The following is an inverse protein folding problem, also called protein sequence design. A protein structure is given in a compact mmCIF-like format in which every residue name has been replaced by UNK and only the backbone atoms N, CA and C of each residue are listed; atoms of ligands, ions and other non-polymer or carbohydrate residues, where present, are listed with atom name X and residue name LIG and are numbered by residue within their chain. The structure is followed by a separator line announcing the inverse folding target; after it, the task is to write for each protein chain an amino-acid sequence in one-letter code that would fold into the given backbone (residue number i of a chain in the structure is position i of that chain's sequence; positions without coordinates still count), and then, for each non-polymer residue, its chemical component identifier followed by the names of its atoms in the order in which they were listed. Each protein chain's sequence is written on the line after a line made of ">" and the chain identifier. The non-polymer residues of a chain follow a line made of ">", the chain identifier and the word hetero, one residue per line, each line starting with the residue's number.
data_IF_869879825795
#
_entry.id   IF_869879825795
#
_cell.length_a   1.000
_cell.length_b   1.000
_cell.length_c   1.000
_cell.angle_alpha   90.00
_cell.angle_beta   90.00
_cell.angle_gamma   90.00
#
_symmetry.space_group_name_H-M   'P 1'
#
loop_
_entity.id
_entity.type
_entity.pdbx_description
1 polymer ?
#
# COMPACT_ATOMS: atom_id res chain seq x y z
N UNK A 1 10.43 19.56 15.08
CA UNK A 1 9.30 19.74 13.91
C UNK A 1 9.16 19.02 13.06
N UNK A 2 7.68 18.95 13.11
CA UNK A 2 7.13 18.03 12.38
C UNK A 2 7.11 18.45 11.07
N UNK A 3 7.41 18.25 10.14
CA UNK A 3 7.44 19.64 8.32
C UNK A 3 6.15 18.70 7.82
N UNK A 4 4.55 19.47 7.75
CA UNK A 4 3.65 18.78 7.29
C UNK A 4 3.87 19.46 5.31
N UNK A 5 4.62 18.08 5.11
CA UNK A 5 4.26 18.20 3.52
C UNK A 5 2.67 17.95 2.75
N UNK A 6 2.21 19.41 2.84
CA UNK A 6 1.32 19.67 1.79
C UNK A 6 1.21 19.44 0.83
N UNK A 7 1.74 18.06 -0.43
CA UNK A 7 1.86 18.12 -1.77
C UNK A 7 0.57 18.18 -2.53
N UNK A 8 -0.44 18.87 -2.65
CA UNK A 8 -1.28 18.80 -3.22
C UNK A 8 -1.09 18.38 -4.37
N UNK A 9 -0.77 17.68 -5.14
CA UNK A 9 -0.81 17.00 -6.20
C UNK A 9 -2.00 16.99 -7.24
N UNK A 10 -2.16 17.31 -8.38
CA UNK A 10 -3.40 17.61 -9.54
C UNK A 10 -4.09 15.74 -9.49
N UNK A 11 -5.35 15.14 -8.91
CA UNK A 11 -5.65 14.26 -8.72
C UNK A 11 -6.41 13.98 -10.07
N UNK A 12 -5.43 12.86 -10.42
CA UNK A 12 -6.79 12.25 -11.79
C UNK A 12 -7.77 11.29 -11.16
N UNK A 13 -8.65 11.27 -11.20
CA UNK A 13 -9.63 9.88 -10.87
C UNK A 13 -10.05 9.69 -12.32
N UNK A 14 -10.51 8.43 -11.85
CA UNK A 14 -11.44 7.60 -12.96
C UNK A 14 -12.87 7.26 -13.48
N UNK A 15 -13.84 7.61 -14.01
CA UNK A 15 -14.90 7.69 -14.04
C UNK A 15 -15.80 6.47 -14.47
N UNK A 16 -16.60 6.40 -13.99
CA UNK A 16 -17.67 5.09 -14.72
C UNK A 16 -18.91 5.62 -14.69
N UNK A 17 -19.62 5.72 -16.33
CA UNK A 17 -20.17 6.38 -16.82
C UNK A 17 -21.49 5.01 -17.16
N UNK A 18 -22.85 4.64 -16.46
CA UNK A 18 -23.91 3.97 -16.67
C UNK A 18 -24.90 4.53 -16.99
N UNK A 19 -25.67 3.52 -17.55
CA UNK A 19 -27.35 4.28 -17.76
C UNK A 19 -28.40 3.13 -17.15
N UNK A 20 -28.97 3.97 -16.19
CA UNK A 20 -29.54 3.32 -15.42
C UNK A 20 -31.48 2.85 -16.13
N UNK A 21 -31.90 1.91 -15.40
CA UNK A 21 -33.12 1.39 -16.13
C UNK A 21 -34.31 2.16 -16.54
N UNK A 22 -34.13 3.10 -15.74
CA UNK A 22 -34.78 4.68 -16.30
C UNK A 22 -34.04 5.32 -17.58
N UNK A 23 -33.20 4.76 -17.92
CA UNK A 23 -32.01 5.62 -19.23
C UNK A 23 -31.84 7.18 -18.73
N UNK A 24 -31.11 7.35 -16.85
CA UNK A 24 -30.87 8.39 -16.63
C UNK A 24 -29.33 7.59 -16.71
N UNK A 25 -28.45 9.11 -16.36
CA UNK A 25 -26.87 8.75 -16.37
C UNK A 25 -26.52 8.53 -15.01
N UNK A 26 -26.04 7.41 -14.65
CA UNK A 26 -25.13 7.19 -13.06
C UNK A 26 -23.37 7.22 -13.73
N UNK A 27 -22.87 8.20 -12.72
CA UNK A 27 -21.45 8.16 -13.08
C UNK A 27 -21.50 8.08 -11.25
N UNK A 28 -19.82 7.54 -11.27
CA UNK A 28 -19.48 6.96 -9.98
C UNK A 28 -17.66 7.26 -10.31
N UNK A 29 -17.14 7.40 -9.20
CA UNK A 29 -16.03 7.31 -9.35
C UNK A 29 -15.32 6.10 -8.68
N UNK A 30 -13.80 5.05 -9.32
CA UNK A 30 -13.61 4.09 -9.35
C UNK A 30 -12.80 4.05 -8.24
N UNK A 31 -12.09 4.79 -7.28
CA UNK A 31 -11.25 4.94 -6.29
C UNK A 31 -12.31 5.52 -5.02
N UNK A 32 -13.71 5.89 -5.35
CA UNK A 32 -14.35 6.37 -4.32
C UNK A 32 -15.65 5.75 -4.45
N UNK A 33 -15.86 4.50 -4.17
CA UNK A 33 -17.61 3.77 -4.49
C UNK A 33 -18.76 4.47 -3.80
N UNK A 34 -18.33 5.17 -2.54
CA UNK A 34 -19.29 5.96 -1.93
C UNK A 34 -20.01 7.21 -3.00
N UNK A 35 -19.07 7.55 -3.74
CA UNK A 35 -19.16 8.89 -4.85
C UNK A 35 -19.95 8.38 -5.90
N UNK A 36 -21.50 8.37 -6.30
CA UNK A 36 -21.99 8.24 -7.18
C UNK A 36 -23.22 9.69 -7.12
N UNK A 37 -23.57 9.60 -8.73
CA UNK A 37 -24.80 10.50 -8.78
C UNK A 37 -25.19 10.10 -9.92
N UNK A 38 -26.56 10.13 -9.74
CA UNK A 38 -27.53 10.05 -10.83
C UNK A 38 -27.93 11.25 -11.81
N UNK A 39 -27.90 11.73 -12.87
CA UNK A 39 -28.68 12.73 -13.59
C UNK A 39 -29.61 12.97 -14.69
N UNK A 40 -30.18 13.10 -15.66
CA UNK A 40 -30.93 13.09 -16.72
C UNK A 40 -29.49 12.75 -18.26
N UNK A 41 -28.31 13.90 -17.81
CA UNK A 41 -27.40 13.59 -18.80
C UNK A 41 -25.89 13.04 -18.05
N UNK A 42 -25.55 12.89 -19.19
CA UNK A 42 -23.71 12.40 -18.51
C UNK A 42 -23.35 13.50 -18.33
N UNK A 43 -23.04 14.21 -19.14
CA UNK A 43 -22.67 15.97 -18.58
C UNK A 43 -23.17 16.02 -17.49
N UNK A 44 -24.47 16.25 -17.06
CA UNK A 44 -24.89 16.43 -15.95
C UNK A 44 -24.22 16.30 -14.20
N UNK A 45 -24.32 14.76 -14.92
CA UNK A 45 -24.02 13.57 -13.61
C UNK A 45 -22.02 14.08 -13.67
N UNK A 46 -21.43 14.42 -14.25
CA UNK A 46 -20.02 14.33 -14.33
C UNK A 46 -19.84 15.61 -13.39
N UNK A 47 -20.94 17.01 -14.25
CA UNK A 47 -20.16 18.08 -13.32
C UNK A 47 -20.92 18.02 -11.80
N UNK A 48 -22.02 17.50 -11.50
CA UNK A 48 -22.02 17.04 -10.25
C UNK A 48 -21.66 16.16 -9.31
N UNK A 49 -20.63 15.30 -9.88
CA UNK A 49 -19.79 14.31 -9.43
C UNK A 49 -18.69 15.54 -8.97
N UNK A 50 -17.96 16.07 -10.05
CA UNK A 50 -17.09 16.93 -9.90
C UNK A 50 -17.31 17.56 -8.88
N UNK A 51 -18.53 18.59 -8.86
CA UNK A 51 -18.50 19.54 -7.48
C UNK A 51 -18.75 18.88 -6.09
N UNK A 52 -18.98 17.76 -5.99
CA UNK A 52 -18.95 16.54 -4.60
C UNK A 52 -17.66 16.53 -4.78
N UNK A 53 -16.34 15.99 -5.53
CA UNK A 53 -15.21 15.81 -5.26
C UNK A 53 -14.50 16.86 -4.67
N UNK A 54 -14.60 18.45 -5.38
CA UNK A 54 -14.35 19.51 -4.91
C UNK A 54 -14.48 19.51 -3.69
N UNK A 55 -15.51 20.05 -3.34
CA UNK A 55 -16.44 20.13 -1.70
C UNK A 55 -15.66 19.43 -1.00
N UNK A 56 -15.51 17.73 -1.40
CA UNK A 56 -14.85 16.75 -0.26
C UNK A 56 -13.13 17.15 -0.15
N UNK A 57 -12.77 17.25 -1.28
CA UNK A 57 -11.50 17.49 -0.71
C UNK A 57 -11.10 18.64 -0.10
N UNK A 58 -12.52 20.11 -0.81
CA UNK A 58 -11.74 20.84 -0.15
C UNK A 58 -10.93 21.65 1.34
N UNK A 59 -12.17 20.78 2.26
CA UNK A 59 -12.11 20.80 4.00
C UNK A 59 -11.30 19.43 4.30
N UNK A 60 -10.73 18.57 3.74
CA UNK A 60 -9.75 17.18 3.89
C UNK A 60 -8.63 17.57 4.69
N UNK A 61 -9.10 17.05 5.91
CA UNK A 61 -7.73 17.01 7.15
C UNK A 61 -7.53 15.34 6.62
N UNK A 62 -6.10 15.04 6.40
CA UNK A 62 -5.17 13.46 7.03
C UNK A 62 -4.92 14.02 8.11
N UNK A 63 -5.76 12.97 9.19
CA UNK A 63 -5.03 12.67 10.44
C UNK A 63 -4.87 11.28 10.67
N UNK A 64 -3.30 10.74 11.26
CA UNK A 64 -2.76 9.70 11.25
C UNK A 64 -3.79 9.17 12.48
N UNK A 65 -4.29 7.97 12.62
CA UNK A 65 -4.85 6.97 13.21
C UNK A 65 -3.56 5.56 13.72
N UNK A 66 -3.02 5.62 14.66
CA UNK A 66 -2.25 4.22 15.05
C UNK A 66 -3.57 3.85 15.51
N UNK A 67 -3.91 2.83 14.91
CA UNK A 67 -4.42 1.57 15.01
C UNK A 67 -3.34 0.33 15.16
N UNK A 68 -3.82 -0.09 16.55
CA UNK A 68 -2.99 -1.47 17.47
C UNK A 68 -3.65 -2.70 16.21
N UNK A 69 -3.24 -2.90 15.14
CA UNK A 69 -3.77 -4.00 14.50
C UNK A 69 -2.60 -5.11 15.38
N UNK A 70 -3.70 -6.28 16.28
CA UNK A 70 -2.82 -6.97 16.63
C UNK A 70 -2.49 -8.24 15.36
N UNK A 71 -1.33 -7.59 14.99
CA UNK A 71 -1.04 -8.28 13.74
C UNK A 71 -0.68 -9.46 15.14
N UNK A 72 0.15 -11.09 14.54
CA UNK A 72 0.18 -12.28 14.75
C UNK A 72 1.49 -12.31 15.82
N UNK A 73 1.73 -11.39 16.63
CA UNK A 73 2.71 -11.04 17.51
C UNK A 73 2.84 -11.83 18.73
N UNK A 74 1.61 -12.10 19.03
CA UNK A 74 1.20 -13.43 19.94
C UNK A 74 1.52 -14.71 19.99
N UNK A 75 1.66 -15.29 18.26
CA UNK A 75 2.49 -16.14 17.99
C UNK A 75 3.59 -15.42 17.69
N UNK A 76 4.12 -17.07 18.59
CA UNK A 76 5.95 -16.81 18.09
C UNK A 76 6.43 -16.46 16.67
N UNK A 77 7.56 -16.14 16.64
CA UNK A 77 8.28 -15.95 15.53
C UNK A 77 8.30 -16.97 14.55
N UNK A 78 7.96 -17.49 13.65
CA UNK A 78 8.17 -18.66 12.95
C UNK A 78 9.62 -18.98 12.52
N UNK A 79 10.50 -18.00 12.97
CA UNK A 79 11.47 -18.51 12.49
C UNK A 79 12.48 -18.81 13.97
N UNK A 80 11.62 -18.56 14.87
CA UNK A 80 12.56 -19.36 16.85
C UNK A 80 12.50 -20.81 16.41
N UNK A 81 11.98 -21.19 15.88
CA UNK A 81 12.30 -22.96 16.19
C UNK A 81 13.36 -23.26 15.14
N UNK A 82 13.73 -22.68 13.95
CA UNK A 82 15.06 -22.56 13.50
C UNK A 82 16.63 -22.42 13.74
N UNK A 83 16.49 -21.13 14.72
CA UNK A 83 17.61 -20.73 15.65
C UNK A 83 18.67 -21.94 15.65
N UNK A 84 19.56 -21.76 15.37
CA UNK A 84 20.99 -22.85 15.39
C UNK A 84 20.42 -24.27 14.84
N UNK A 85 19.87 -24.67 14.15
CA UNK A 85 19.13 -25.95 13.60
C UNK A 85 20.64 -26.23 12.53
N UNK A 86 21.44 -25.94 12.05
CA UNK A 86 22.76 -26.33 12.06
C UNK A 86 23.95 -26.50 12.40
N UNK A 87 23.87 -25.70 13.84
CA UNK A 87 25.36 -25.32 14.36
C UNK A 87 25.74 -26.86 14.63
N UNK A 88 26.94 -26.86 14.55
CA UNK A 88 27.92 -28.13 14.29
C UNK A 88 27.87 -29.14 13.35
N UNK A 89 26.76 -28.68 12.56
CA UNK A 89 26.84 -29.78 11.15
C UNK A 89 28.01 -29.16 9.78
N UNK A 90 28.93 -30.27 9.98
CA UNK A 90 29.81 -30.51 9.13
C UNK A 90 29.60 -29.98 7.94
N UNK A 91 28.99 -30.91 6.90
CA UNK A 91 28.22 -30.57 5.95
C UNK A 91 27.70 -28.99 5.05
N UNK A 92 26.96 -28.99 6.15
CA UNK A 92 25.91 -27.28 6.36
C UNK A 92 27.57 -26.13 6.35
N UNK A 93 28.38 -26.32 7.04
CA UNK A 93 29.71 -25.55 7.40
C UNK A 93 30.62 -25.86 5.98
N UNK A 94 30.58 -26.81 5.35
CA UNK A 94 31.17 -26.76 4.30
C UNK A 94 30.98 -26.19 3.08
N UNK A 95 29.28 -26.16 2.60
CA UNK A 95 28.51 -25.28 2.20
C UNK A 95 28.54 -23.95 2.67
N UNK A 96 28.08 -23.46 3.61
CA UNK A 96 28.19 -22.02 3.78
C UNK A 96 29.80 -21.59 3.21
N UNK A 97 31.13 -22.28 3.83
CA UNK A 97 32.80 -21.67 3.10
C UNK A 97 32.91 -21.39 2.05
N UNK A 98 32.04 -22.48 1.04
CA UNK A 98 32.01 -22.54 -0.55
C UNK A 98 31.17 -21.43 -1.07
N UNK A 99 30.15 -20.77 -0.09
CA UNK A 99 29.08 -19.87 -0.76
C UNK A 99 29.69 -18.39 -0.41
N UNK A 100 30.81 -18.34 0.89
CA UNK A 100 31.27 -17.65 0.94
C UNK A 100 32.80 -16.79 0.41
N UNK A 101 33.94 -18.31 -0.06
CA UNK A 101 34.23 -18.27 -1.81
C UNK A 101 34.16 -17.03 -2.41
N UNK A 102 32.94 -17.64 -2.93
CA UNK A 102 31.97 -17.43 -3.86
C UNK A 102 31.17 -15.57 -4.03
N UNK A 103 30.90 -15.29 -2.76
CA UNK A 103 30.87 -14.18 -2.31
C UNK A 103 32.41 -13.03 -1.97
N UNK A 104 33.51 -13.45 -2.21
CA UNK A 104 34.70 -13.14 -2.13
C UNK A 104 34.91 -12.40 -0.82
N UNK A 105 34.45 -12.96 0.51
CA UNK A 105 34.50 -12.73 1.65
C UNK A 105 35.98 -13.10 2.48
N UNK A 106 37.11 -14.39 1.86
CA UNK A 106 38.36 -14.26 1.57
C UNK A 106 38.86 -13.33 1.82
N UNK A 107 38.62 -12.19 0.83
CA UNK A 107 39.90 -11.19 0.20
C UNK A 107 40.06 -10.14 1.11
N UNK A 108 39.08 -9.92 2.15
CA UNK A 108 38.72 -9.14 3.01
C UNK A 108 39.85 -9.00 4.51
N UNK A 109 40.21 -10.44 4.60
CA UNK A 109 41.42 -10.82 5.62
C UNK A 109 41.31 -9.78 7.06
N UNK A 110 39.98 -10.25 7.73
CA UNK A 110 39.24 -10.18 8.83
C UNK A 110 39.49 -11.53 9.87
N UNK A 111 40.91 -11.54 10.24
CA UNK A 111 40.73 -12.86 11.63
C UNK A 111 40.82 -11.83 12.47
N UNK A 112 39.93 -12.18 13.65
CA UNK A 112 40.42 -11.65 14.92
C UNK A 112 39.87 -12.94 16.21
#
# INVERSE_FOLDING_TARGET
>A
MVSSVSQFQNLTLHLVLEKTEHGQARARVLELPNCVVEAATDEEAIAQLQAIIAGQFADVRVMPIEVTVSTKAERENPWTEFIGMYEGDAEFAAIARELQLERGFDELGLTE
#
